data_IF_048646425837
#
_entry.id   IF_048646425837
#
_cell.length_a   1.000
_cell.length_b   1.000
_cell.length_c   1.000
_cell.angle_alpha   90.00
_cell.angle_beta   90.00
_cell.angle_gamma   90.00
#
_symmetry.space_group_name_H-M   'P 1'
#
loop_
_entity.id
_entity.type
_entity.pdbx_description
1 polymer ?
#
# COMPACT_ATOMS: atom_id res chain seq x y z
N UNK A 1 -16.49 -26.11 -17.50
CA UNK A 1 -16.55 -26.19 -16.17
C UNK A 1 -17.70 -25.02 -15.44
N UNK A 2 -17.83 -24.69 -14.05
CA UNK A 2 -18.73 -24.20 -13.73
C UNK A 2 -17.70 -22.78 -12.67
N UNK A 3 -17.55 -21.95 -13.41
CA UNK A 3 -16.62 -21.28 -11.67
C UNK A 3 -17.23 -20.39 -10.98
N UNK A 4 -16.95 -19.94 -9.67
CA UNK A 4 -17.56 -19.19 -8.94
C UNK A 4 -17.44 -17.76 -9.61
N UNK A 5 -18.40 -17.05 -9.14
CA UNK A 5 -18.72 -15.53 -9.76
C UNK A 5 -17.76 -14.52 -9.31
N UNK A 6 -17.13 -15.27 -7.94
CA UNK A 6 -16.28 -14.30 -6.96
C UNK A 6 -14.71 -14.22 -8.03
N UNK A 7 -14.06 -15.34 -9.16
CA UNK A 7 -13.43 -15.32 -9.75
C UNK A 7 -13.80 -14.98 -11.36
N UNK A 8 -14.47 -14.34 -11.58
CA UNK A 8 -15.18 -13.88 -12.96
C UNK A 8 -14.83 -12.75 -13.37
N UNK A 9 -13.58 -12.76 -12.86
CA UNK A 9 -12.41 -11.26 -13.77
C UNK A 9 -12.20 -11.85 -15.04
N UNK A 10 -11.86 -10.23 -15.93
CA UNK A 10 -11.05 -10.64 -17.25
C UNK A 10 -9.67 -11.41 -16.95
N UNK A 11 -9.28 -12.23 -17.63
CA UNK A 11 -8.11 -12.38 -17.70
C UNK A 11 -7.24 -12.34 -18.58
N UNK A 12 -7.76 -11.88 -19.81
CA UNK A 12 -7.38 -11.37 -20.92
C UNK A 12 -6.56 -10.59 -20.36
N UNK A 13 -5.51 -10.63 -21.71
CA UNK A 13 -3.95 -9.77 -21.60
C UNK A 13 -4.20 -8.23 -22.43
N UNK A 14 -4.08 -7.71 -20.79
CA UNK A 14 -4.47 -5.76 -21.65
C UNK A 14 -3.60 -5.76 -22.78
N UNK A 15 -3.67 -3.98 -23.38
CA UNK A 15 -2.93 -3.75 -24.37
C UNK A 15 -1.47 -3.46 -24.16
N UNK A 16 -1.96 -2.60 -22.56
CA UNK A 16 -0.68 -2.45 -21.79
C UNK A 16 0.70 -3.55 -21.45
N UNK A 17 -0.12 -4.73 -21.18
CA UNK A 17 0.92 -5.72 -20.53
C UNK A 17 1.25 -6.52 -22.07
N UNK A 18 0.81 -6.16 -23.07
CA UNK A 18 1.26 -7.33 -24.31
C UNK A 18 2.21 -6.43 -24.99
N UNK A 19 2.07 -4.73 -24.92
CA UNK A 19 2.70 -3.82 -25.43
C UNK A 19 4.27 -4.53 -24.95
N UNK A 20 4.13 -4.37 -23.29
CA UNK A 20 5.62 -4.37 -22.31
C UNK A 20 6.04 -5.44 -22.71
N UNK A 21 5.39 -6.66 -22.66
CA UNK A 21 6.17 -7.98 -22.86
C UNK A 21 6.43 -8.09 -24.46
N UNK A 22 6.15 -7.41 -25.40
CA UNK A 22 7.06 -7.76 -26.72
C UNK A 22 7.39 -6.54 -26.63
N UNK A 23 8.00 -5.35 -26.42
CA UNK A 23 9.22 -4.82 -26.06
C UNK A 23 9.93 -5.30 -24.77
N UNK A 24 10.22 -6.02 -24.03
CA UNK A 24 11.33 -7.12 -23.33
C UNK A 24 11.19 -8.15 -23.90
N UNK A 25 10.67 -9.10 -24.68
CA UNK A 25 10.82 -9.73 -25.63
C UNK A 25 11.99 -9.31 -26.39
N UNK A 26 11.42 -8.58 -27.33
CA UNK A 26 12.37 -7.61 -28.44
C UNK A 26 14.03 -7.13 -27.67
N UNK A 27 14.31 -7.50 -26.51
CA UNK A 27 15.40 -7.12 -25.87
C UNK A 27 15.36 -5.52 -25.49
N UNK A 28 14.54 -4.87 -26.21
CA UNK A 28 14.58 -3.03 -26.04
C UNK A 28 14.54 -2.64 -24.77
N UNK A 29 15.32 -1.24 -24.52
CA UNK A 29 15.25 -0.95 -23.14
C UNK A 29 14.30 0.07 -22.80
N UNK A 30 13.60 -0.82 -21.47
CA UNK A 30 12.88 0.08 -20.87
C UNK A 30 13.28 0.77 -19.36
N UNK A 31 13.02 1.72 -19.18
CA UNK A 31 13.00 2.68 -18.02
C UNK A 31 12.01 2.11 -17.23
N UNK A 32 12.13 1.90 -15.76
CA UNK A 32 10.62 1.10 -14.75
C UNK A 32 10.50 1.88 -14.27
N UNK A 33 9.42 3.03 -14.46
CA UNK A 33 9.40 3.99 -13.47
C UNK A 33 7.95 3.01 -12.56
N UNK A 34 7.80 1.94 -12.70
CA UNK A 34 6.79 1.70 -11.35
C UNK A 34 7.78 0.35 -10.50
N UNK A 35 8.67 0.69 -10.62
CA UNK A 35 9.72 -0.34 -10.03
C UNK A 35 9.09 -0.06 -8.54
N UNK A 36 8.66 -1.13 -7.97
CA UNK A 36 7.99 -1.33 -6.08
C UNK A 36 8.38 -2.02 -5.47
N UNK A 37 9.33 -3.25 -5.97
CA UNK A 37 9.82 -4.44 -5.35
C UNK A 37 11.34 -4.23 -4.98
N UNK A 38 11.54 -3.84 -3.36
CA UNK A 38 12.95 -3.47 -2.58
C UNK A 38 13.85 -4.74 -3.44
N UNK A 39 13.52 -5.53 -3.09
CA UNK A 39 14.70 -6.74 -3.63
C UNK A 39 15.40 -6.42 -5.04
N UNK A 40 14.85 -6.00 -5.77
CA UNK A 40 15.30 -5.89 -7.19
C UNK A 40 15.76 -3.96 -7.61
N UNK A 41 15.80 -3.25 -6.28
CA UNK A 41 15.95 -1.64 -6.47
C UNK A 41 17.46 -1.52 -6.20
N UNK A 42 18.43 -2.74 -5.91
CA UNK A 42 19.63 -2.58 -6.06
C UNK A 42 20.22 -2.31 -4.68
N UNK A 43 19.17 -2.71 -3.26
CA UNK A 43 19.20 -2.03 -1.95
C UNK A 43 20.39 -3.23 -1.75
N UNK A 44 20.95 -3.07 -0.27
CA UNK A 44 22.25 -3.61 -0.17
C UNK A 44 21.40 -4.18 1.44
N UNK A 45 21.34 -5.98 1.48
CA UNK A 45 20.58 -6.31 2.95
C UNK A 45 21.30 -6.75 3.62
N UNK A 46 22.97 -6.52 3.57
CA UNK A 46 23.91 -7.26 4.50
C UNK A 46 23.96 -8.48 4.29
N UNK A 47 25.20 -9.42 4.99
CA UNK A 47 25.50 -10.60 5.03
C UNK A 47 24.55 -11.05 6.42
N UNK A 48 24.19 -12.17 5.98
CA UNK A 48 23.73 -13.01 7.86
C UNK A 48 22.00 -12.93 7.55
N UNK A 49 21.48 -12.00 7.01
CA UNK A 49 20.01 -12.05 6.35
C UNK A 49 18.95 -13.12 6.99
N UNK A 50 19.76 -14.09 5.74
CA UNK A 50 19.10 -15.47 5.56
C UNK A 50 19.52 -16.39 7.16
N UNK A 51 20.32 -15.96 7.75
CA UNK A 51 20.91 -17.25 8.87
C UNK A 51 19.75 -17.32 9.79
N UNK A 52 19.19 -16.06 10.13
CA UNK A 52 18.13 -16.33 11.11
C UNK A 52 16.83 -17.01 10.91
N UNK A 53 16.57 -17.40 9.21
CA UNK A 53 15.52 -18.85 8.88
C UNK A 53 16.12 -19.94 9.67
N UNK A 54 17.75 -20.29 9.63
CA UNK A 54 18.04 -21.68 10.63
C UNK A 54 17.90 -21.63 11.98
N UNK A 55 17.16 -21.65 12.38
CA UNK A 55 16.54 -21.39 13.72
C UNK A 55 16.29 -22.55 14.26
N UNK A 56 17.14 -23.53 15.16
CA UNK A 56 16.83 -25.03 15.57
C UNK A 56 15.22 -24.85 15.93
N UNK A 57 14.58 -23.84 16.34
CA UNK A 57 13.02 -24.03 17.30
C UNK A 57 12.11 -24.12 16.32
N UNK A 58 12.50 -23.81 14.63
CA UNK A 58 11.70 -23.76 13.24
C UNK A 58 11.51 -25.48 13.40
N UNK A 59 12.26 -26.41 13.73
CA UNK A 59 11.83 -27.96 13.64
C UNK A 59 10.21 -28.39 14.53
N UNK A 60 10.15 -27.77 15.71
CA UNK A 60 8.96 -28.28 16.37
C UNK A 60 7.92 -27.09 15.58
N UNK A 61 6.84 -28.29 15.43
CA UNK A 61 5.27 -27.81 14.91
C UNK A 61 4.70 -27.29 16.04
N UNK A 62 4.78 -26.04 16.45
CA UNK A 62 3.60 -25.26 17.27
C UNK A 62 3.01 -24.19 16.89
N UNK A 63 1.24 -24.93 16.40
CA UNK A 63 -0.05 -24.12 15.49
C UNK A 63 -0.39 -23.04 16.34
N UNK A 64 0.55 -21.93 16.78
CA UNK A 64 -0.15 -21.11 17.43
C UNK A 64 -1.39 -20.12 16.41
N UNK A 65 -2.35 -20.27 16.82
CA UNK A 65 -3.42 -19.30 16.32
C UNK A 65 -2.97 -17.76 15.38
N UNK A 66 -2.68 -16.82 16.81
CA UNK A 66 -2.19 -16.36 16.63
C UNK A 66 -0.81 -15.74 16.45
N UNK A 67 0.23 -16.64 16.40
CA UNK A 67 1.65 -16.63 15.74
C UNK A 67 2.28 -17.20 17.50
N UNK A 68 3.72 -16.97 17.15
CA UNK A 68 4.75 -17.52 18.16
C UNK A 68 4.51 -16.48 18.81
N UNK A 69 5.05 -16.35 20.58
CA UNK A 69 4.90 -15.28 21.26
C UNK A 69 6.36 -14.39 21.12
N UNK A 70 7.42 -14.98 20.51
CA UNK A 70 8.43 -14.27 20.60
C UNK A 70 8.52 -12.91 19.28
N UNK A 71 7.61 -13.69 18.26
CA UNK A 71 7.35 -13.10 16.92
C UNK A 71 6.43 -11.91 17.50
N UNK A 72 5.46 -11.97 17.66
CA UNK A 72 4.78 -11.00 18.58
C UNK A 72 5.35 -10.11 19.46
N UNK A 73 5.86 -10.54 20.35
CA UNK A 73 6.92 -9.52 21.04
C UNK A 73 7.79 -8.37 20.43
N UNK A 74 8.53 -9.19 18.97
CA UNK A 74 8.96 -8.03 17.72
C UNK A 74 8.32 -7.48 17.51
N UNK A 75 7.13 -7.44 17.18
CA UNK A 75 5.82 -6.59 16.54
C UNK A 75 5.28 -5.42 17.48
N UNK A 76 5.33 -5.99 18.94
CA UNK A 76 4.91 -4.92 19.69
C UNK A 76 6.00 -4.14 19.87
N UNK A 77 7.40 -4.58 19.87
CA UNK A 77 8.17 -3.62 20.71
C UNK A 77 9.00 -3.07 19.11
N UNK A 78 8.73 -2.87 18.10
CA UNK A 78 8.50 -2.20 17.28
C UNK A 78 7.62 -1.33 17.00
N UNK A 79 6.28 -1.24 17.80
CA UNK A 79 5.20 -0.17 18.36
C UNK A 79 6.06 0.43 18.95
N UNK A 80 6.69 -0.28 20.33
CA UNK A 80 6.99 0.76 21.11
C UNK A 80 8.45 1.76 20.78
N UNK A 81 8.77 1.48 19.58
CA UNK A 81 9.98 1.94 19.08
C UNK A 81 9.35 3.73 18.52
N UNK A 82 8.48 3.25 18.09
CA UNK A 82 7.45 4.41 17.79
C UNK A 82 6.44 5.31 18.43
N UNK A 83 7.15 4.70 19.85
CA UNK A 83 6.28 5.27 20.91
C UNK A 83 4.45 4.82 21.11
N UNK A 84 4.29 3.48 20.59
CA UNK A 84 2.89 2.86 20.66
C UNK A 84 3.17 1.88 22.15
N UNK A 85 1.97 2.06 23.02
CA UNK A 85 2.20 0.78 23.81
C UNK A 85 1.09 0.18 23.63
N UNK A 86 1.97 -1.45 23.14
CA UNK A 86 0.54 -2.39 23.20
C UNK A 86 0.40 -3.68 23.66
N UNK A 87 -0.21 -4.82 23.84
CA UNK A 87 0.14 -5.97 24.46
C UNK A 87 0.14 -6.79 23.42
N UNK A 88 1.07 -8.09 23.79
CA UNK A 88 0.92 -9.13 22.42
C UNK A 88 0.03 -9.20 22.48
N UNK A 89 -0.96 -9.71 23.46
CA UNK A 89 -2.35 -10.14 23.09
C UNK A 89 -3.48 -9.62 21.84
N UNK A 90 -2.59 -8.36 21.77
CA UNK A 90 -3.35 -7.21 20.97
C UNK A 90 -3.01 -7.72 19.59
N UNK A 91 -1.55 -8.72 19.17
CA UNK A 91 -1.25 -8.97 18.26
C UNK A 91 -1.47 -10.38 17.32
N UNK A 92 -2.02 -10.51 16.02
CA UNK A 92 -1.81 -11.70 15.08
C UNK A 92 -1.22 -11.93 14.18
N UNK A 93 -0.22 -12.86 13.76
CA UNK A 93 0.69 -12.64 12.77
C UNK A 93 -0.27 -13.08 11.53
N UNK A 94 0.24 -12.46 10.29
CA UNK A 94 -0.48 -12.95 8.87
C UNK A 94 0.82 -13.16 8.03
N UNK A 95 0.65 -13.48 7.34
CA UNK A 95 1.49 -14.05 6.00
C UNK A 95 1.70 -13.08 5.22
N UNK A 96 0.69 -12.19 4.89
CA UNK A 96 0.48 -11.24 4.35
C UNK A 96 -0.45 -10.49 4.51
N UNK A 97 -0.80 -8.57 4.37
CA UNK A 97 -1.54 -8.19 4.67
C UNK A 97 -3.14 -8.29 3.72
N UNK A 98 -2.56 -8.81 2.26
CA UNK A 98 -3.66 -9.31 1.74
C UNK A 98 -4.45 -10.08 2.67
N UNK A 99 -3.46 -11.23 3.56
CA UNK A 99 -4.10 -12.32 4.66
C UNK A 99 -5.02 -11.69 5.37
N UNK A 100 -4.70 -10.30 5.94
CA UNK A 100 -5.12 -9.78 7.35
C UNK A 100 -6.59 -9.00 6.84
N UNK A 101 -6.30 -8.50 5.61
CA UNK A 101 -7.74 -7.95 4.91
C UNK A 101 -8.68 -8.97 5.30
N UNK A 102 -8.20 -10.44 4.48
CA UNK A 102 -9.54 -11.71 4.31
C UNK A 102 -9.49 -11.56 5.88
N UNK A 103 -8.97 -11.77 6.43
CA UNK A 103 -9.32 -12.09 8.03
C UNK A 103 -10.26 -10.92 8.49
N UNK A 104 -9.93 -10.29 8.35
CA UNK A 104 -10.89 -8.94 8.91
C UNK A 104 -12.24 -8.96 7.84
N UNK A 105 -12.40 -8.87 6.38
CA UNK A 105 -13.54 -8.81 5.99
C UNK A 105 -14.06 -10.07 6.80
N UNK A 106 -13.90 -11.48 6.68
CA UNK A 106 -14.26 -12.46 7.49
C UNK A 106 -15.41 -12.03 8.89
N UNK A 107 -14.24 -11.28 9.78
CA UNK A 107 -14.80 -10.43 10.93
C UNK A 107 -15.64 -9.65 11.14
N UNK A 108 -15.46 -9.07 10.34
CA UNK A 108 -16.42 -7.95 10.10
C UNK A 108 -17.67 -8.07 8.82
N UNK A 109 -17.38 -8.95 8.01
CA UNK A 109 -18.64 -8.50 6.90
C UNK A 109 -19.15 -9.83 6.57
N UNK A 110 -20.37 -9.95 6.39
CA UNK A 110 -21.92 -11.21 5.77
C UNK A 110 -21.54 -11.09 4.34
N UNK A 111 -21.49 -12.21 2.95
CA UNK A 111 -21.63 -11.94 2.01
C UNK A 111 -22.77 -10.18 1.62
N UNK A 112 -22.30 -9.57 0.42
CA UNK A 112 -23.05 -8.25 0.10
C UNK A 112 -22.72 -7.27 0.90
N UNK A 113 -21.75 -7.29 2.45
CA UNK A 113 -21.88 -6.46 2.82
C UNK A 113 -20.96 -5.34 1.88
N UNK A 114 -20.80 -4.22 2.35
CA UNK A 114 -19.64 -3.07 1.98
C UNK A 114 -18.65 -2.43 3.05
N UNK A 115 -17.24 -2.02 1.82
CA UNK A 115 -16.39 -1.47 2.98
C UNK A 115 -16.04 -0.15 2.18
N UNK A 116 -16.00 0.48 3.16
CA UNK A 116 -15.77 2.23 2.74
C UNK A 116 -14.23 2.21 2.05
N UNK A 117 -13.77 2.49 1.03
CA UNK A 117 -11.99 2.65 0.75
C UNK A 117 -11.74 3.83 -0.15
N UNK A 118 -10.81 4.63 0.08
CA UNK A 118 -10.16 5.91 -0.20
C UNK A 118 -9.85 5.41 -1.88
N UNK A 119 -10.08 6.69 -2.97
CA UNK A 119 -10.00 6.81 -4.34
C UNK A 119 -9.29 8.36 -4.14
N UNK A 120 -8.23 8.10 -4.91
CA UNK A 120 -7.40 6.85 -5.44
C UNK A 120 -6.52 6.11 -4.30
N UNK A 121 -6.43 4.78 -4.81
CA UNK A 121 -5.68 3.96 -3.38
C UNK A 121 -5.05 2.53 -4.26
N UNK A 122 -4.65 1.66 -3.44
CA UNK A 122 -4.38 0.40 -4.08
C UNK A 122 -5.01 -0.85 -4.58
N UNK A 123 -4.85 -0.48 -5.87
CA UNK A 123 -5.54 -1.43 -6.92
C UNK A 123 -5.66 -2.97 -6.55
N UNK A 124 -5.80 -3.92 -5.43
CA UNK A 124 -5.85 -5.18 -5.36
C UNK A 124 -7.25 -4.90 -4.28
N UNK A 125 -7.70 -4.19 -3.77
CA UNK A 125 -8.83 -4.15 -2.60
C UNK A 125 -10.11 -4.61 -3.52
N UNK A 126 -9.89 -4.33 -4.52
CA UNK A 126 -11.64 -4.95 -5.60
C UNK A 126 -11.09 -6.61 -5.14
N UNK A 127 -10.09 -6.96 -5.89
CA UNK A 127 -10.01 -8.83 -5.82
C UNK A 127 -10.10 -9.48 -4.16
N UNK A 128 -9.39 -8.91 -3.69
CA UNK A 128 -9.51 -9.12 -2.16
C UNK A 128 -10.91 -8.94 -1.45
N UNK A 129 -11.92 -7.68 -2.27
CA UNK A 129 -12.98 -8.22 -1.60
C UNK A 129 -14.24 -9.10 -2.13
N UNK A 130 -13.61 -8.89 -3.45
CA UNK A 130 -14.73 -10.02 -4.29
C UNK A 130 -14.18 -11.21 -3.96
N UNK A 131 -13.08 -11.77 -3.40
CA UNK A 131 -12.89 -13.01 -2.71
C UNK A 131 -13.37 -13.13 -1.82
N UNK A 132 -13.72 -12.60 -1.11
CA UNK A 132 -15.17 -12.52 0.36
C UNK A 132 -15.96 -12.46 0.25
N UNK A 133 -16.51 -11.88 -0.83
CA UNK A 133 -18.69 -11.67 -0.91
C UNK A 133 -18.47 -9.99 -0.49
N UNK A 134 -17.79 -9.46 -0.45
CA UNK A 134 -17.65 -7.74 -0.01
C UNK A 134 -17.43 -6.78 -0.98
N UNK A 135 -17.88 -5.74 -0.47
CA UNK A 135 -18.13 -4.64 -1.86
C UNK A 135 -17.63 -3.95 -1.20
N UNK A 136 -16.53 -3.18 -2.10
CA UNK A 136 -15.79 -1.87 -2.29
C UNK A 136 -16.57 -0.97 -2.72
N UNK A 137 -16.59 0.24 -1.83
CA UNK A 137 -17.32 1.15 -1.90
C UNK A 137 -16.32 2.80 -1.81
N UNK A 138 -16.11 3.74 -3.13
CA UNK A 138 -14.76 4.33 -3.16
C UNK A 138 -15.22 5.35 -2.61
N UNK A 139 -14.32 6.00 -1.61
CA UNK A 139 -14.78 7.93 -1.14
C UNK A 139 -13.91 8.53 -1.74
N UNK A 140 -14.23 9.63 -2.71
CA UNK A 140 -13.00 10.31 -3.38
C UNK A 140 -12.08 11.03 -2.23
N UNK A 141 -11.29 10.66 -2.21
CA UNK A 141 -9.90 11.82 -1.92
C UNK A 141 -9.98 13.33 -2.81
N UNK A 142 -10.01 14.67 -2.39
CA UNK A 142 -9.75 15.86 -2.99
C UNK A 142 -8.41 16.04 -2.32
N UNK A 143 -8.17 17.26 -3.76
CA UNK A 143 -6.47 17.52 -3.73
C UNK A 143 -7.19 18.88 -3.87
N UNK A 144 -6.64 19.83 -2.83
CA UNK A 144 -6.61 20.82 -2.01
C UNK A 144 -5.52 21.25 -2.01
N UNK A 145 -4.37 22.00 -2.92
CA UNK A 145 -3.14 22.44 -1.99
C UNK A 145 -2.04 20.73 -1.27
N UNK A 146 -2.68 19.47 -1.06
CA UNK A 146 -2.84 18.59 -0.36
C UNK A 146 -3.61 17.77 -0.88
N UNK A 147 -3.73 16.14 -0.36
CA UNK A 147 -4.64 15.29 -0.51
C UNK A 147 -5.61 15.21 0.69
N UNK A 148 -6.70 15.00 0.86
CA UNK A 148 -7.29 15.11 1.93
C UNK A 148 -8.42 14.09 1.98
N UNK A 149 -8.78 13.68 3.08
CA UNK A 149 -10.34 12.93 2.96
C UNK A 149 -11.26 13.98 3.53
N UNK A 150 -12.45 13.48 2.35
CA UNK A 150 -13.89 14.71 2.96
C UNK A 150 -15.10 13.90 3.90
N UNK A 151 -14.52 14.34 5.38
CA UNK A 151 -16.35 13.23 6.07
C UNK A 151 -17.12 13.14 5.27
N UNK A 152 -17.71 14.32 5.13
CA UNK A 152 -19.04 14.27 4.28
C UNK A 152 -19.39 13.17 3.42
N UNK A 153 -18.21 13.33 2.74
CA UNK A 153 -18.42 12.36 1.52
C UNK A 153 -18.30 10.89 1.96
N UNK A 154 -17.38 10.32 3.28
CA UNK A 154 -17.54 9.46 3.96
C UNK A 154 -19.01 9.12 4.30
N UNK A 155 -19.51 9.97 4.97
CA UNK A 155 -21.19 10.29 5.48
C UNK A 155 -22.33 9.69 4.06
N UNK A 156 -22.07 10.12 3.30
CA UNK A 156 -22.72 10.35 1.93
C UNK A 156 -22.32 8.98 1.20
N UNK A 157 -21.41 8.19 1.39
CA UNK A 157 -21.22 6.75 1.09
C UNK A 157 -21.60 5.87 1.92
N UNK A 158 -21.84 6.15 3.02
CA UNK A 158 -22.40 4.81 4.27
C UNK A 158 -23.38 4.65 4.22
N UNK A 159 -23.94 3.03 3.71
CA UNK A 159 -25.29 2.57 3.54
C UNK A 159 -25.61 1.63 5.29
N UNK A 160 -26.82 1.02 4.69
CA UNK A 160 -26.65 -0.05 5.76
C UNK A 160 -26.28 -1.47 5.81
N UNK A 161 -25.47 -1.60 4.75
CA UNK A 161 -24.16 -2.99 4.46
C UNK A 161 -23.14 -2.24 4.51
N UNK A 162 -23.06 -1.20 5.33
CA UNK A 162 -21.28 -0.73 5.35
C UNK A 162 -21.01 -0.95 6.62
N UNK A 163 -19.40 -1.44 6.96
CA UNK A 163 -19.43 -2.33 8.10
C UNK A 163 -17.86 -1.49 8.48
N UNK A 164 -17.41 -1.15 7.58
CA UNK A 164 -16.09 -0.55 7.62
C UNK A 164 -15.52 0.13 6.67
N UNK A 165 -14.67 0.92 7.45
CA UNK A 165 -14.14 2.05 6.57
C UNK A 165 -12.34 2.06 6.58
N UNK A 166 -12.12 1.69 5.07
CA UNK A 166 -10.32 1.35 5.61
C UNK A 166 -10.07 2.66 4.96
N UNK A 167 -8.55 2.93 5.47
CA UNK A 167 -7.30 3.72 5.78
C UNK A 167 -6.33 3.15 5.11
N UNK A 168 -5.48 3.82 3.92
CA UNK A 168 -4.01 3.86 4.20
C UNK A 168 -3.31 4.88 4.28
N UNK A 169 -2.37 4.49 5.50
CA UNK A 169 -1.78 5.19 6.32
C UNK A 169 -0.15 5.11 5.84
N UNK A 170 0.77 6.16 5.21
CA UNK A 170 0.39 7.17 4.27
C UNK A 170 -0.29 6.26 2.96
N UNK A 171 -1.21 7.01 2.20
CA UNK A 171 -2.28 6.16 1.06
C UNK A 171 -1.11 5.95 -0.03
N UNK A 172 -1.17 5.32 -0.65
CA UNK A 172 -1.23 4.55 -2.21
C UNK A 172 -2.06 4.93 -2.95
N UNK A 173 -1.80 5.68 -3.96
CA UNK A 173 -0.70 6.39 -4.71
C UNK A 173 0.02 7.68 -4.11
N UNK A 174 -1.24 8.38 -3.46
CA UNK A 174 -1.35 9.81 -3.22
C UNK A 174 -0.24 10.27 -1.85
N UNK A 175 0.32 9.63 -1.23
CA UNK A 175 1.21 9.82 -0.13
C UNK A 175 0.83 10.92 1.42
N UNK A 176 -1.04 10.40 0.91
CA UNK A 176 -1.50 11.09 1.62
C UNK A 176 -0.84 10.49 3.69
N UNK A 177 -0.82 11.04 4.85
CA UNK A 177 -1.32 10.65 6.06
C UNK A 177 -2.59 11.61 6.29
N UNK A 178 -3.50 10.38 6.88
CA UNK A 178 -4.36 10.70 7.61
C UNK A 178 -4.44 12.01 8.99
N UNK A 179 -4.94 13.01 8.48
CA UNK A 179 -4.34 14.41 9.40
C UNK A 179 -5.31 14.15 11.18
N UNK A 180 -4.76 14.64 11.73
CA UNK A 180 -5.63 14.16 13.67
C UNK A 180 -7.06 14.58 13.42
N UNK A 181 -6.98 15.62 12.84
CA UNK A 181 -8.19 16.46 12.63
C UNK A 181 -9.48 15.35 11.32
N UNK A 182 -8.81 15.10 10.59
CA UNK A 182 -9.66 13.69 9.38
C UNK A 182 -9.78 12.72 10.47
N UNK A 183 -8.68 11.85 11.19
CA UNK A 183 -8.70 10.93 12.00
C UNK A 183 -9.90 11.10 13.21
N UNK A 184 -10.06 12.18 13.89
CA UNK A 184 -11.19 12.44 14.66
C UNK A 184 -12.25 12.68 14.31
N UNK A 185 -12.99 13.27 13.16
CA UNK A 185 -13.78 13.02 11.99
C UNK A 185 -14.16 12.01 11.98
N UNK A 186 -13.28 10.88 11.30
CA UNK A 186 -13.38 9.95 11.02
C UNK A 186 -14.14 8.75 12.33
N UNK A 187 -13.13 8.41 13.30
CA UNK A 187 -13.78 8.24 14.30
C UNK A 187 -15.09 8.57 15.05
N UNK A 188 -15.47 9.68 14.99
CA UNK A 188 -16.86 10.28 15.17
C UNK A 188 -17.96 9.78 14.52
N UNK A 189 -17.83 9.58 12.50
CA UNK A 189 -18.46 9.06 11.83
C UNK A 189 -18.79 7.24 12.09
N UNK A 190 -17.82 6.78 12.57
CA UNK A 190 -17.57 5.22 12.66
C UNK A 190 -17.90 4.89 13.86
N UNK A 191 -18.07 6.17 14.85
CA UNK A 191 -19.40 5.50 16.40
C UNK A 191 -20.84 6.22 15.72
N UNK A 192 -20.82 6.77 15.12
CA UNK A 192 -22.10 7.41 14.72
C UNK A 192 -22.96 6.28 14.16
N UNK A 193 -22.44 5.33 13.24
CA UNK A 193 -22.97 4.74 12.26
C UNK A 193 -22.31 3.09 12.60
N UNK A 194 -21.93 2.66 13.91
CA UNK A 194 -20.90 1.41 14.23
C UNK A 194 -20.55 0.56 13.44
N UNK A 195 -19.35 1.13 13.03
CA UNK A 195 -18.46 1.30 12.36
C UNK A 195 -17.17 1.01 12.75
N UNK A 196 -16.23 -0.03 12.18
CA UNK A 196 -14.76 -0.57 12.62
C UNK A 196 -13.96 0.63 11.26
N UNK A 197 -12.66 0.32 12.02
CA UNK A 197 -11.16 0.97 10.98
C UNK A 197 -10.45 0.29 10.56
N UNK A 198 -9.92 0.17 9.30
CA UNK A 198 -9.11 -1.08 8.97
C UNK A 198 -8.21 -0.17 8.04
N UNK A 199 -6.51 -0.21 9.67
CA UNK A 199 -5.70 0.81 8.44
C UNK A 199 -4.46 0.30 8.34
N UNK A 200 -4.24 0.45 6.94
CA UNK A 200 -2.68 -0.25 6.60
C UNK A 200 -2.23 1.10 6.73
N UNK A 201 -1.31 0.34 7.75
CA UNK A 201 0.17 1.36 7.77
C UNK A 201 1.65 0.94 7.25
N UNK A 202 1.00 -0.09 6.02
CA UNK A 202 2.99 -0.82 5.74
C UNK A 202 3.82 0.56 5.09
N UNK A 203 3.41 1.27 4.76
CA UNK A 203 4.48 3.18 4.24
C UNK A 203 4.82 3.94 6.01
N UNK A 204 3.89 3.59 6.70
CA UNK A 204 4.17 4.51 8.08
C UNK A 204 5.22 4.89 8.27
N UNK A 205 6.51 4.12 8.04
CA UNK A 205 7.91 4.53 8.38
C UNK A 205 8.82 5.28 6.90
N UNK A 206 8.12 5.61 6.05
CA UNK A 206 8.39 6.48 4.84
C UNK A 206 7.55 7.64 5.05
N UNK A 207 7.85 8.31 6.35
CA UNK A 207 7.20 9.88 6.49
C UNK A 207 8.05 10.71 5.91
N UNK A 208 7.99 11.95 5.05
CA UNK A 208 8.45 12.72 4.77
C UNK A 208 8.29 14.48 5.42
N UNK A 209 6.87 14.60 6.18
CA UNK A 209 6.32 15.13 6.82
C UNK A 209 6.69 15.72 8.50
N UNK A 210 7.28 14.18 8.77
CA UNK A 210 7.14 14.13 10.32
C UNK A 210 6.54 14.27 11.34
N UNK A 211 4.76 14.05 10.85
CA UNK A 211 3.65 14.21 11.41
C UNK A 211 2.85 12.86 11.73
N UNK A 212 3.53 11.56 10.67
CA UNK A 212 2.77 10.72 10.84
C UNK A 212 2.43 9.50 12.31
N UNK A 213 1.74 9.50 12.56
CA UNK A 213 1.49 8.83 13.80
C UNK A 213 0.58 7.11 13.72
N UNK A 214 0.46 6.39 14.64
CA UNK A 214 0.43 5.13 14.09
C UNK A 214 -1.35 4.88 14.71
N UNK A 215 -1.88 4.69 13.89
CA UNK A 215 -3.58 3.86 14.87
C UNK A 215 -3.25 3.01 15.33
N UNK A 216 -2.36 2.51 15.77
CA UNK A 216 -2.39 1.22 16.34
C UNK A 216 -1.82 2.14 17.95
N UNK A 217 -2.17 3.21 18.47
CA UNK A 217 -2.28 3.81 19.58
C UNK A 217 -3.51 3.66 20.17
N UNK A 218 -4.71 3.65 19.09
CA UNK A 218 -6.13 2.90 19.59
C UNK A 218 -6.88 4.83 18.70
N UNK A 219 -8.29 4.81 18.91
CA UNK A 219 -8.95 5.88 18.68
C UNK A 219 -10.04 4.95 19.55
N UNK A 220 -10.48 6.51 20.77
CA UNK A 220 -11.17 6.55 21.51
C UNK A 220 -12.25 6.24 20.73
N UNK A 221 -13.06 4.79 21.82
CA UNK A 221 -14.24 4.28 21.44
C UNK A 221 -14.83 3.98 19.73
N UNK A 222 -13.46 3.17 19.52
CA UNK A 222 -13.78 2.75 17.75
C UNK A 222 -12.83 1.74 17.71
N UNK A 223 -13.34 0.84 17.08
CA UNK A 223 -12.97 -0.49 16.62
C UNK A 223 -11.67 -0.13 15.80
N UNK A 224 -10.68 -0.34 16.10
CA UNK A 224 -9.66 -0.06 14.82
C UNK A 224 -8.38 -1.51 14.62
N UNK A 225 -8.54 -1.77 13.70
CA UNK A 225 -7.68 -3.12 13.17
C UNK A 225 -6.48 -2.39 12.11
N UNK A 226 -5.23 -2.34 12.90
CA UNK A 226 -3.68 -1.74 12.17
C UNK A 226 -3.63 -2.97 11.40
N UNK A 227 -2.98 -3.04 10.18
CA UNK A 227 -2.61 -4.33 9.21
C UNK A 227 -1.35 -3.73 8.60
N UNK A 228 0.13 -4.35 8.98
CA UNK A 228 1.18 -3.48 8.61
C UNK A 228 1.90 -5.04 8.62
N UNK A 229 3.37 -5.03 7.63
CA UNK A 229 4.13 -6.15 7.15
C UNK A 229 5.50 -5.97 7.15
N UNK A 230 6.74 -7.35 6.68
CA UNK A 230 7.85 -6.66 6.77
C UNK A 230 8.17 -6.54 5.02
N UNK A 231 7.16 -6.19 3.94
CA UNK A 231 7.05 -6.07 2.68
C UNK A 231 7.99 -4.98 2.41
N UNK A 232 7.39 -3.80 3.15
CA UNK A 232 7.81 -2.87 3.31
C UNK A 232 8.22 -2.47 4.28
N UNK A 233 8.06 -2.43 5.54
CA UNK A 233 9.23 -2.00 6.76
C UNK A 233 10.45 -2.10 6.86
N UNK A 234 10.43 -3.35 6.45
CA UNK A 234 12.18 -3.97 6.64
C UNK A 234 12.73 -4.20 4.75
N UNK A 235 11.74 -3.86 3.56
CA UNK A 235 12.10 -4.30 2.41
C UNK A 235 12.13 -5.73 1.81
N UNK A 236 11.19 -6.40 2.60
CA UNK A 236 11.21 -7.83 2.87
C UNK A 236 9.71 -8.91 2.05
N UNK A 237 9.35 -8.39 1.35
CA UNK A 237 8.01 -9.02 0.33
C UNK A 237 8.08 -10.58 0.68
N UNK A 238 9.32 -10.87 0.35
CA UNK A 238 9.46 -12.33 -0.34
C UNK A 238 9.39 -13.30 1.18
N UNK A 239 9.57 -12.39 2.31
CA UNK A 239 9.23 -13.61 3.66
C UNK A 239 8.01 -13.70 4.16
N UNK A 240 6.94 -13.15 3.38
CA UNK A 240 5.66 -13.38 3.59
C UNK A 240 5.43 -13.15 5.67
N UNK A 241 5.40 -12.37 5.79
CA UNK A 241 5.23 -11.67 7.67
C UNK A 241 4.59 -10.54 7.00
N UNK A 242 3.33 -10.45 8.12
CA UNK A 242 2.07 -9.29 8.26
C UNK A 242 1.87 -9.72 9.61
N UNK A 243 1.09 -8.43 10.03
CA UNK A 243 0.30 -8.88 11.36
C UNK A 243 -1.17 -7.66 11.25
N UNK A 244 -2.01 -7.84 11.96
CA UNK A 244 -3.14 -7.31 13.01
C UNK A 244 -2.57 -6.86 14.20
N UNK A 245 -3.28 -5.63 14.20
CA UNK A 245 -2.91 -5.13 15.58
C UNK A 245 -4.51 -4.64 15.77
N UNK A 246 -5.11 -5.26 17.12
CA UNK A 246 -6.48 -4.94 17.27
C UNK A 246 -6.65 -3.77 18.54
N UNK A 247 -7.38 -2.52 18.36
CA UNK A 247 -7.66 -1.68 19.09
C UNK A 247 -9.16 -1.12 19.59
N UNK A 248 -9.37 -0.39 20.91
CA UNK A 248 -10.48 0.33 20.83
C UNK A 248 -11.60 -1.06 21.69
N UNK A 249 -12.49 -0.60 21.40
CA UNK A 249 -14.31 -1.47 22.31
C UNK A 249 -13.97 -2.73 21.80
N UNK A 250 -14.13 -3.64 22.62
CA UNK A 250 -14.67 -4.97 21.99
C UNK A 250 -13.61 -5.99 21.39
N UNK A 251 -12.08 -5.39 21.40
CA UNK A 251 -10.68 -6.03 20.89
C UNK A 251 -10.63 -7.37 21.45
N UNK A 252 -11.04 -8.19 22.46
CA UNK A 252 -11.10 -9.17 23.05
C UNK A 252 -12.15 -9.74 22.72
N UNK A 253 -13.08 -9.74 22.24
CA UNK A 253 -14.15 -10.43 21.03
C UNK A 253 -13.73 -10.31 19.71
N UNK A 254 -12.92 -9.45 19.42
CA UNK A 254 -12.56 -9.56 17.77
C UNK A 254 -11.25 -10.37 17.84
N UNK A 255 -10.59 -10.66 18.41
CA UNK A 255 -9.60 -11.07 18.45
C UNK A 255 -9.98 -12.98 19.13
N UNK A 256 -10.70 -12.96 19.69
CA UNK A 256 -11.11 -14.29 20.18
C UNK A 256 -11.93 -14.95 18.86
N UNK A 257 -12.30 -14.91 18.30
CA UNK A 257 -12.93 -14.53 16.33
C UNK A 257 -11.79 -14.92 15.60
N UNK A 258 -10.87 -13.62 15.77
CA UNK A 258 -9.58 -13.73 14.60
C UNK A 258 -8.85 -15.04 15.12
N UNK A 259 -8.85 -15.30 16.35
CA UNK A 259 -8.17 -16.43 16.31
C UNK A 259 -8.75 -18.14 16.24
N UNK A 260 -9.98 -18.49 15.48
CA UNK A 260 -10.66 -19.27 15.25
C UNK A 260 -10.45 -19.38 13.48
N UNK A 261 -10.57 -18.06 13.19
CA UNK A 261 -10.15 -17.46 11.97
C UNK A 261 -8.98 -17.92 11.44
N UNK A 262 -7.50 -17.44 12.49
CA UNK A 262 -6.67 -17.79 12.09
C UNK A 262 -6.36 -19.56 12.07
N UNK A 263 -7.31 -19.84 13.38
CA UNK A 263 -6.66 -21.11 13.29
C UNK A 263 -6.63 -22.06 12.45
N UNK A 264 -7.89 -21.93 11.35
CA UNK A 264 -8.94 -22.67 10.49
C UNK A 264 -7.27 -22.60 9.45
N UNK A 265 -6.55 -21.90 9.06
CA UNK A 265 -5.65 -21.68 8.26
C UNK A 265 -3.89 -22.09 8.89
N UNK A 266 -3.90 -21.88 9.67
CA UNK A 266 -2.47 -22.17 10.28
C UNK A 266 -1.18 -21.35 9.53
N UNK A 267 -1.07 -20.02 8.72
CA UNK A 267 -0.63 -20.28 7.61
C UNK A 267 1.11 -19.37 7.87
N UNK A 268 1.29 -18.97 8.95
CA UNK A 268 2.82 -18.49 9.50
C UNK A 268 3.68 -19.78 9.71
N UNK A 269 4.23 -19.82 8.78
CA UNK A 269 5.40 -21.13 9.02
C UNK A 269 6.70 -20.39 10.05
N UNK A 270 7.33 -21.43 10.91
CA UNK A 270 8.01 -21.67 11.93
C UNK A 270 9.55 -21.21 11.54
N UNK A 271 9.99 -21.03 10.97
CA UNK A 271 11.07 -20.68 10.13
C UNK A 271 10.96 -18.80 9.87
N UNK A 272 10.31 -18.66 9.31
CA UNK A 272 9.55 -17.12 9.48
C UNK A 272 9.64 -16.04 10.68
N UNK A 273 8.51 -17.20 11.00
CA UNK A 273 8.23 -16.56 12.68
C UNK A 273 10.03 -16.58 13.96
N UNK A 274 10.58 -17.32 14.25
CA UNK A 274 11.91 -17.48 14.90
C UNK A 274 12.79 -16.19 13.73
N UNK A 275 12.71 -15.96 12.70
CA UNK A 275 13.62 -14.94 12.46
C UNK A 275 12.95 -13.19 12.68
N UNK A 276 11.72 -13.18 12.62
CA UNK A 276 11.08 -12.10 12.33
C UNK A 276 11.57 -11.27 13.25
N UNK A 277 11.78 -11.62 14.85
CA UNK A 277 12.81 -10.28 15.58
C UNK A 277 14.32 -9.87 15.15
N UNK A 278 14.53 -10.77 14.67
CA UNK A 278 16.06 -10.94 13.93
C UNK A 278 15.76 -9.56 12.91
N UNK A 279 15.31 -9.56 11.52
CA UNK A 279 14.57 -8.93 10.66
C UNK A 279 14.27 -7.26 11.09
N UNK A 280 13.22 -7.39 12.27
CA UNK A 280 12.33 -6.04 12.99
C UNK A 280 13.57 -5.40 13.71
N UNK A 281 14.98 -5.90 14.21
CA UNK A 281 15.93 -5.40 15.11
C UNK A 281 16.42 -4.65 13.98
N UNK A 282 17.01 -5.31 12.98
CA UNK A 282 17.59 -4.84 11.50
C UNK A 282 16.98 -4.31 10.76
N UNK A 283 15.96 -3.51 10.99
CA UNK A 283 14.81 -2.80 9.80
C UNK A 283 15.59 -1.61 9.18
N UNK A 284 16.22 -1.01 10.23
CA UNK A 284 16.51 0.80 10.18
C UNK A 284 17.56 0.60 9.18
N UNK A 285 18.34 -0.31 8.96
CA UNK A 285 19.79 0.16 7.86
C UNK A 285 18.71 0.00 6.38
N UNK A 286 17.93 -0.93 6.31
CA UNK A 286 17.19 -0.84 4.73
C UNK A 286 16.49 0.41 4.49
N UNK A 287 15.47 0.71 5.67
CA UNK A 287 14.66 1.44 6.04
C UNK A 287 15.70 2.93 5.66
N UNK A 288 16.51 3.37 6.01
CA UNK A 288 17.66 3.99 5.92
C UNK A 288 17.91 4.25 4.10
N UNK A 289 17.92 3.18 4.02
CA UNK A 289 18.62 2.97 2.06
C UNK A 289 17.59 3.47 1.09
N UNK A 290 16.55 3.13 1.64
CA UNK A 290 15.03 3.43 0.96
C UNK A 290 14.37 4.54 1.19
N UNK A 291 14.66 5.35 2.54
CA UNK A 291 14.45 6.91 2.55
C UNK A 291 15.41 7.74 1.40
N UNK A 292 16.77 7.51 1.88
CA UNK A 292 17.74 8.27 1.08
C UNK A 292 17.53 8.15 -0.44
N UNK A 293 17.05 6.92 -0.95
CA UNK A 293 16.58 6.45 -2.73
C UNK A 293 15.41 7.56 -2.96
N UNK A 294 14.36 6.96 -2.12
CA UNK A 294 13.22 7.82 -2.30
C UNK A 294 13.17 9.49 -2.33
N UNK A 295 14.40 9.78 -1.33
CA UNK A 295 14.52 11.38 -1.17
C UNK A 295 15.20 11.91 -2.65
N UNK A 296 16.33 10.96 -3.27
CA UNK A 296 16.78 11.51 -4.31
C UNK A 296 16.34 11.78 -5.63
N UNK A 297 15.54 10.55 -5.71
CA UNK A 297 14.56 10.16 -6.93
C UNK A 297 13.74 11.52 -6.89
N UNK A 298 12.74 11.81 -5.87
CA UNK A 298 11.82 12.81 -5.54
C UNK A 298 12.62 14.04 -5.91
N UNK A 299 13.73 14.07 -5.62
CA UNK A 299 14.57 15.66 -6.05
C UNK A 299 14.89 15.48 -7.51
N UNK A 300 15.50 14.73 -7.81
CA UNK A 300 15.90 14.63 -9.47
C UNK A 300 14.33 14.69 -10.41
N UNK A 301 13.40 14.18 -9.78
CA UNK A 301 11.73 14.48 -10.67
C UNK A 301 11.23 15.56 -10.57
N UNK A 302 11.50 16.38 -9.22
CA UNK A 302 11.50 18.02 -8.86
C UNK A 302 12.05 18.89 -10.31
N UNK A 303 13.03 18.59 -10.06
CA UNK A 303 14.44 19.36 -10.98
C UNK A 303 14.10 19.07 -12.92
N UNK A 304 13.38 18.00 -13.11
CA UNK A 304 13.14 17.95 -14.20
C UNK A 304 11.59 18.61 -14.52
N UNK A 305 10.73 18.56 -13.48
CA UNK A 305 9.47 19.27 -13.61
C UNK A 305 9.57 21.02 -13.69
N UNK A 306 10.65 21.30 -12.77
CA UNK A 306 10.63 23.16 -12.77
C UNK A 306 10.28 23.40 -14.34
N UNK A 307 11.18 22.86 -15.43
CA UNK A 307 10.60 23.30 -17.10
C UNK A 307 9.76 23.11 -17.79
N UNK A 308 8.32 22.31 -16.99
CA UNK A 308 7.63 21.38 -17.96
C UNK A 308 6.21 22.63 -16.68
N UNK A 309 6.13 23.89 -17.08
CA UNK A 309 4.97 24.47 -16.11
C UNK A 309 3.38 23.82 -16.54
N UNK A 310 2.81 23.05 -17.58
CA UNK A 310 2.03 22.29 -18.08
C UNK A 310 1.99 20.99 -17.06
N UNK A 311 2.51 20.70 -16.12
CA UNK A 311 3.14 19.17 -15.41
C UNK A 311 2.95 19.79 -14.12
N UNK A 312 1.86 19.04 -12.85
CA UNK A 312 2.32 18.97 -11.71
C UNK A 312 2.33 18.14 -11.19
N UNK A 313 3.09 18.12 -10.12
CA UNK A 313 3.99 16.69 -8.95
C UNK A 313 2.77 17.21 -7.96
N UNK A 314 1.83 16.53 -7.61
CA UNK A 314 1.08 16.81 -6.24
C UNK A 314 1.90 16.38 -4.70
N UNK A 315 1.57 17.13 -4.42
CA UNK A 315 2.00 16.80 -2.50
C UNK A 315 1.93 15.52 -2.46
N UNK A 316 3.25 14.99 -1.76
CA UNK A 316 3.33 13.62 -1.22
C UNK A 316 4.31 14.02 0.28
N UNK A 317 3.48 13.23 0.85
CA UNK A 317 3.51 13.30 2.56
C UNK A 317 4.46 12.11 3.04
N UNK A 318 4.26 10.78 2.29
CA UNK A 318 4.83 9.79 2.24
C UNK A 318 4.82 8.84 1.61
N UNK A 319 5.39 6.90 2.00
CA UNK A 319 5.15 6.15 1.13
C UNK A 319 6.25 6.47 -0.28
N UNK A 320 6.19 5.96 -1.43
CA UNK A 320 7.06 5.51 -2.57
C UNK A 320 6.69 5.81 -3.65
N UNK A 321 5.50 6.20 -3.79
CA UNK A 321 5.09 6.68 -4.88
C UNK A 321 4.58 8.12 -4.90
N UNK A 322 4.48 9.14 -6.52
CA UNK A 322 4.54 10.27 -6.34
C UNK A 322 3.30 10.40 -7.63
N UNK A 323 2.19 11.45 -7.85
CA UNK A 323 1.09 11.19 -8.65
C UNK A 323 1.69 12.62 -9.55
N UNK A 324 1.50 12.60 -10.85
CA UNK A 324 1.80 13.51 -11.37
C UNK A 324 0.57 14.01 -12.07
N UNK A 325 0.13 15.34 -12.37
CA UNK A 325 -1.05 15.65 -12.66
C UNK A 325 -0.47 16.19 -14.73
N UNK A 326 -0.83 15.66 -15.69
CA UNK A 326 -0.26 15.36 -16.57
C UNK A 326 -1.39 16.61 -17.92
N UNK A 327 -1.42 17.52 -18.87
CA UNK A 327 -2.85 17.57 -19.73
C UNK A 327 -3.19 16.42 -20.32
N UNK A 328 -4.58 16.79 -20.22
CA UNK A 328 -5.34 15.06 -20.50
C UNK A 328 -5.75 15.53 -21.61
N UNK A 329 -5.45 15.47 -23.11
CA UNK A 329 -5.35 15.32 -24.42
C UNK A 329 -5.65 14.19 -25.23
N UNK A 330 -5.54 12.69 -24.31
CA UNK A 330 -5.52 11.72 -24.68
C UNK A 330 -6.01 11.04 -23.63
N UNK A 331 -6.56 9.40 -23.27
CA UNK A 331 -6.49 8.25 -22.13
C UNK A 331 -5.05 8.25 -21.92
N UNK A 332 -4.94 7.97 -20.34
CA UNK A 332 -3.66 7.77 -20.13
C UNK A 332 -3.07 6.56 -20.67
N UNK A 333 -3.98 5.39 -21.01
CA UNK A 333 -3.57 4.66 -21.62
C UNK A 333 -2.81 4.54 -23.17
N UNK A 334 -3.51 5.57 -23.74
CA UNK A 334 -2.70 5.92 -24.95
C UNK A 334 -1.32 6.92 -24.64
N UNK A 335 -1.36 7.58 -24.10
CA UNK A 335 -0.05 8.09 -23.34
C UNK A 335 0.72 7.23 -22.90
N UNK A 336 0.85 6.32 -21.89
CA UNK A 336 1.71 5.15 -21.71
C UNK A 336 2.16 3.87 -22.57
N UNK A 337 1.54 3.96 -23.19
CA UNK A 337 1.83 3.22 -24.42
C UNK A 337 2.26 3.45 -25.43
N UNK A 338 2.71 5.15 -25.48
CA UNK A 338 3.37 6.22 -26.64
C UNK A 338 4.87 6.57 -25.65
N UNK A 339 4.65 6.65 -24.19
CA UNK A 339 5.52 6.50 -23.47
C UNK A 339 6.75 4.68 -23.71
N UNK A 340 5.96 4.26 -23.66
CA UNK A 340 6.62 2.62 -23.89
C UNK A 340 7.61 2.36 -25.36
N UNK A 341 6.92 3.29 -25.92
CA UNK A 341 7.23 3.17 -27.50
C UNK A 341 9.09 3.43 -27.56
N UNK A 342 8.95 4.60 -26.51
CA UNK A 342 10.17 5.40 -26.01
C UNK A 342 11.50 4.78 -25.25
N UNK A 343 10.67 3.60 -24.39
CA UNK A 343 10.96 2.90 -23.43
C UNK A 343 11.07 3.50 -21.91
N UNK A 344 9.80 4.08 -21.87
CA UNK A 344 9.72 4.13 -20.26
C UNK A 344 8.72 3.78 -19.86
N UNK A 345 8.57 3.09 -18.75
CA UNK A 345 7.48 2.55 -18.44
C UNK A 345 6.83 3.16 -16.79
N UNK A 346 5.35 3.29 -17.26
CA UNK A 346 5.04 4.50 -16.06
C UNK A 346 3.60 3.94 -15.92
N UNK A 347 3.19 3.82 -14.61
CA UNK A 347 1.62 3.74 -14.15
C UNK A 347 0.87 4.57 -14.73
N UNK A 348 -0.51 4.66 -15.45
CA UNK A 348 -1.31 5.34 -15.88
C UNK A 348 -1.99 5.73 -14.61
N UNK A 349 -2.69 6.35 -14.56
CA UNK A 349 -3.40 6.97 -13.36
C UNK A 349 -4.88 6.17 -12.54
N UNK A 350 -5.76 5.32 -13.83
CA UNK A 350 -6.86 5.33 -13.92
C UNK A 350 -6.47 3.57 -13.00
N UNK A 351 -5.38 2.94 -13.27
CA UNK A 351 -4.91 1.83 -12.42
C UNK A 351 -4.87 2.15 -11.01
N UNK A 352 -4.92 3.50 -10.15
CA UNK A 352 -5.55 3.18 -8.71
C UNK A 352 -6.87 4.25 -8.48
N UNK A 353 -7.83 4.05 -9.85
CA UNK A 353 -9.04 4.68 -9.62
C UNK A 353 -9.30 6.19 -10.09
N UNK A 354 -8.11 6.74 -10.51
CA UNK A 354 -8.31 8.02 -11.21
C UNK A 354 -9.07 8.24 -12.42
N UNK A 355 -9.88 9.31 -12.32
CA UNK A 355 -9.93 9.80 -14.20
C UNK A 355 -9.29 9.06 -14.82
N UNK A 356 -9.41 8.74 -16.27
CA UNK A 356 -9.00 7.89 -17.56
C UNK A 356 -8.45 8.54 -18.42
N UNK A 357 -8.09 10.23 -18.05
CA UNK A 357 -7.35 11.01 -18.61
C UNK A 357 -6.27 11.63 -17.37
N UNK A 358 -5.34 12.46 -17.76
CA UNK A 358 -4.37 13.91 -17.03
C UNK A 358 -3.63 12.70 -15.89
N UNK A 359 -3.57 11.55 -15.81
CA UNK A 359 -2.97 11.43 -14.17
C UNK A 359 -1.97 10.07 -14.88
N UNK A 360 -0.28 10.34 -14.42
CA UNK A 360 0.45 9.17 -14.15
C UNK A 360 1.11 9.18 -12.86
N UNK A 361 0.76 7.62 -12.33
CA UNK A 361 1.99 7.35 -10.90
C UNK A 361 2.95 7.12 -11.34
N UNK A 362 3.85 7.33 -10.74
CA UNK A 362 5.33 7.15 -10.70
C UNK A 362 6.25 6.79 -9.30
N UNK A 363 6.69 5.24 -9.48
CA UNK A 363 7.62 4.90 -7.80
C UNK A 363 9.07 5.74 -8.10
N UNK A 364 9.07 5.80 -6.73
CA UNK A 364 10.39 6.26 -6.41
C UNK A 364 11.70 5.69 -5.86
N UNK A 365 11.62 4.51 -6.14
CA UNK A 365 12.28 3.72 -5.25
C UNK A 365 12.81 2.89 -6.01
N UNK A 366 13.09 2.97 -7.51
CA UNK A 366 14.02 2.24 -8.61
C UNK A 366 14.88 3.03 -8.57
N UNK A 367 16.62 1.89 -9.35
CA UNK A 367 17.53 3.04 -9.24
C UNK A 367 18.21 3.98 -9.13
N UNK A 368 18.51 4.82 -8.94
CA UNK A 368 18.69 6.35 -9.56
C UNK A 368 18.81 6.75 -10.32
N UNK A 369 19.66 5.78 -11.55
CA UNK A 369 20.27 6.15 -12.72
C UNK A 369 19.69 5.68 -13.66
N UNK A 370 18.66 4.51 -13.43
CA UNK A 370 17.47 4.14 -14.25
C UNK A 370 16.20 5.20 -14.30
N UNK A 371 16.04 5.81 -12.84
CA UNK A 371 14.81 6.31 -12.77
C UNK A 371 15.39 8.14 -13.25
N UNK A 372 16.55 7.94 -13.44
CA UNK A 372 16.89 9.83 -14.40
C UNK A 372 17.23 9.35 -15.64
N UNK A 373 17.34 8.57 -15.82
CA UNK A 373 17.00 8.06 -17.17
C UNK A 373 15.41 7.96 -17.59
N UNK A 374 14.34 7.24 -17.11
CA UNK A 374 13.15 7.71 -17.34
C UNK A 374 12.47 9.09 -17.42
N UNK A 375 12.82 9.64 -16.26
CA UNK A 375 12.20 10.88 -15.83
C UNK A 375 12.39 11.83 -17.09
N UNK A 376 14.38 12.12 -17.26
CA UNK A 376 14.35 12.79 -18.72
C UNK A 376 13.52 12.32 -20.17
N UNK A 377 13.61 11.13 -20.50
CA UNK A 377 12.65 10.76 -21.36
C UNK A 377 11.02 11.17 -20.96
N UNK A 378 10.38 11.09 -20.19
CA UNK A 378 8.97 11.25 -19.55
C UNK A 378 9.08 13.08 -20.15
N UNK A 379 9.99 13.63 -19.28
CA UNK A 379 9.83 15.28 -19.63
C UNK A 379 10.51 15.57 -21.10
N UNK A 380 11.15 14.60 -21.81
CA UNK A 380 11.26 15.12 -23.23
C UNK A 380 9.43 14.97 -24.12
N UNK A 381 9.40 13.78 -23.37
CA UNK A 381 7.66 13.37 -23.99
C UNK A 381 6.77 14.17 -23.93
N UNK A 382 6.32 14.73 -22.96
CA UNK A 382 5.72 15.51 -22.42
C UNK A 382 5.78 17.00 -22.99
N UNK A 383 7.22 17.91 -22.86
CA UNK A 383 7.67 18.60 -23.59
C UNK A 383 7.21 18.93 -25.26
N UNK A 384 7.60 17.71 -25.82
CA UNK A 384 7.59 17.49 -27.35
C UNK A 384 5.58 17.70 -27.66
N UNK A 385 5.12 16.70 -26.51
CA UNK A 385 3.71 17.02 -26.63
C UNK A 385 2.80 18.54 -26.29
N UNK A 386 3.17 18.98 -25.60
CA UNK A 386 3.11 20.77 -25.77
C UNK A 386 3.27 21.45 -26.63
N UNK A 387 4.54 21.41 -26.92
CA UNK A 387 5.06 21.56 -28.20
C UNK A 387 3.83 21.88 -29.55
N UNK A 388 3.53 20.63 -29.93
CA UNK A 388 2.46 20.13 -30.84
C UNK A 388 1.24 20.45 -30.69
N UNK A 389 0.77 20.62 -29.47
CA UNK A 389 -0.53 21.59 -29.23
C UNK A 389 -0.40 23.32 -29.49
N UNK A 390 0.98 23.84 -29.20
CA UNK A 390 1.04 24.82 -29.73
C UNK A 390 1.14 25.56 -31.10
N UNK A 391 1.36 24.37 -32.13
CA UNK A 391 1.61 24.71 -33.44
C UNK A 391 -0.17 23.87 -34.28
N UNK A 392 -0.89 23.88 -34.27
CA UNK A 392 -1.96 23.06 -34.90
C UNK A 392 -2.01 23.11 -36.35
#
# INVERSE_FOLDING_TARGET
MRFSKRTGWNTEESELARAHRLRAEAGLPIADLTASNPTRAGLDYGEGLLDALADPRALDYDPRPLGQLAAREAVRQYYADVGVALETSQILLTTSTSEAYSYLFKLLCDPGCEVLAPQPSYPLFDFLADLDDVRIRPVPLVYDHGWQIEPEGVRRAIGPQTRAIVLVHPNNPTGHFTKPWEAEELARIAREFDLSLIVDEVFLDYDFSGGGRSFAAGLEAVPVFVVSGLSKIAGLPQMKAAWIVATGPERAQALARLEVIADTFLSMNAPVQCALPAWLEGRKAIQGQIRERVRRNLAELDRRLERLPAVDRLAVEGGWYVVLRIPALEPDEQTVLKLLERGVWVHPGYFFGMPESGWLVVSLLGPEAEFSHGIARLAEFLTERDAAKMNP
#
